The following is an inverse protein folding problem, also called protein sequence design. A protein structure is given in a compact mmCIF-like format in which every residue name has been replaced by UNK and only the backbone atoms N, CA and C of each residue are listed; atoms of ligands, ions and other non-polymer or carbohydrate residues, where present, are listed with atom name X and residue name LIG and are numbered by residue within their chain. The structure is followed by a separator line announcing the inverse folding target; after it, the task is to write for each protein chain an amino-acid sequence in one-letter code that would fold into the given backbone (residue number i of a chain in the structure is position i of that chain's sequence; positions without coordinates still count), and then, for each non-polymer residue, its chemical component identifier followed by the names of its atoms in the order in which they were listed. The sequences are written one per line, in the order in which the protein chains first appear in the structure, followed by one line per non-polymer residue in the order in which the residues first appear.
data_IF_837692727266
#
_entry.id   IF_837692727266
#
_cell.length_a   1.000
_cell.length_b   1.000
_cell.length_c   1.000
_cell.angle_alpha   90.00
_cell.angle_beta   90.00
_cell.angle_gamma   90.00
#
_symmetry.space_group_name_H-M   'P 1'
#
loop_
_entity.id
_entity.type
_entity.pdbx_description
1 polymer ?
#
# COMPACT_ATOMS: atom_id res chain seq x y z
N UNK A 1 -12.63 2.26 -6.85
CA UNK A 1 -12.36 1.67 -6.20
C UNK A 1 -11.88 0.31 -6.85
N UNK A 2 -10.61 -0.07 -6.76
CA UNK A 2 -10.69 -1.58 -7.62
C UNK A 2 -10.15 -2.58 -6.43
N UNK A 3 -10.57 -4.08 -6.47
CA UNK A 3 -10.24 -4.84 -5.61
C UNK A 3 -9.34 -5.78 -6.60
N UNK A 4 -7.83 -6.04 -5.10
CA UNK A 4 -7.04 -6.64 -5.22
C UNK A 4 -7.08 -8.10 -4.90
N UNK A 5 -6.97 -9.41 -5.76
CA UNK A 5 -6.34 -10.61 -5.29
C UNK A 5 -5.56 -10.72 -4.21
N UNK A 6 -5.53 -12.09 -3.71
CA UNK A 6 -4.96 -12.04 -2.22
C UNK A 6 -3.31 -11.48 -2.42
N UNK A 7 -3.12 -10.69 -1.76
CA UNK A 7 -1.67 -10.06 -1.93
C UNK A 7 -0.47 -10.64 -0.90
N UNK A 8 -0.79 -12.07 -0.92
CA UNK A 8 0.39 -12.89 0.08
C UNK A 8 1.64 -12.61 1.09
N UNK A 9 0.59 -11.36 2.16
CA UNK A 9 1.33 -10.93 3.40
C UNK A 9 0.13 -11.12 4.09
N UNK A 10 0.33 -12.45 4.50
CA UNK A 10 -1.00 -13.07 5.50
C UNK A 10 -0.24 -12.54 6.98
N UNK A 11 1.01 -12.47 7.19
CA UNK A 11 1.90 -11.81 8.30
C UNK A 11 1.48 -10.30 8.47
N UNK A 12 0.70 -9.56 7.46
CA UNK A 12 0.76 -8.15 7.30
C UNK A 12 -0.50 -7.60 8.51
N UNK A 13 -1.21 -8.35 9.14
CA UNK A 13 -2.98 -8.06 9.07
C UNK A 13 -3.33 -7.39 7.76
N UNK A 14 -4.31 -6.25 8.71
CA UNK A 14 -4.63 -5.10 7.45
C UNK A 14 -3.50 -4.50 6.77
N UNK A 15 -3.69 -4.37 5.48
CA UNK A 15 -2.51 -3.44 5.07
C UNK A 15 -3.35 -2.68 4.07
N UNK A 16 -3.22 -2.08 4.14
CA UNK A 16 -3.70 0.05 3.19
C UNK A 16 -2.04 -0.51 1.75
N UNK A 17 -2.47 0.14 1.13
CA UNK A 17 -1.77 0.27 -0.82
C UNK A 17 -2.20 1.50 -0.93
N UNK A 18 -1.10 2.10 -0.80
CA UNK A 18 -1.52 4.23 -1.01
C UNK A 18 -0.73 4.28 -2.35
N UNK A 19 -1.61 4.33 -3.58
CA UNK A 19 -1.17 4.65 -4.86
C UNK A 19 -0.39 5.91 -4.86
N UNK A 20 0.69 6.12 -6.00
CA UNK A 20 0.73 7.32 -6.49
C UNK A 20 -0.47 8.10 -6.71
N UNK A 21 -0.50 9.07 -6.77
CA UNK A 21 -1.50 9.93 -8.10
C UNK A 21 -0.15 10.62 -9.30
N UNK A 22 -1.14 11.09 -9.95
CA UNK A 22 -0.39 11.42 -11.10
C UNK A 22 0.68 12.00 -11.12
N UNK A 23 0.72 13.60 -10.03
CA UNK A 23 1.77 14.23 -9.89
C UNK A 23 3.01 13.46 -8.87
N UNK A 24 2.66 12.37 -8.24
CA UNK A 24 3.67 11.55 -7.69
C UNK A 24 3.96 10.34 -8.31
N UNK A 25 3.95 9.82 -9.27
CA UNK A 25 4.27 9.34 -10.51
C UNK A 25 4.97 9.89 -11.48
N UNK A 26 4.63 10.98 -11.85
CA UNK A 26 5.54 12.40 -12.40
C UNK A 26 6.85 12.57 -11.56
N UNK A 27 6.73 12.63 -10.34
CA UNK A 27 7.70 12.46 -9.40
C UNK A 27 8.46 11.71 -9.18
N UNK A 28 8.21 10.26 -9.96
CA UNK A 28 8.96 9.10 -9.56
C UNK A 28 8.88 8.51 -8.60
N UNK A 29 7.24 8.42 -7.80
CA UNK A 29 7.32 7.99 -6.56
C UNK A 29 6.64 6.57 -6.96
N UNK A 30 6.79 5.18 -5.98
CA UNK A 30 6.32 3.96 -5.77
C UNK A 30 5.15 4.21 -4.56
N UNK A 31 4.01 2.67 -4.81
CA UNK A 31 3.19 2.64 -4.06
C UNK A 31 4.06 2.22 -2.83
N UNK A 32 3.23 3.25 -1.53
CA UNK A 32 3.84 2.69 -0.16
C UNK A 32 2.73 1.82 0.11
N UNK A 33 3.47 0.47 0.92
CA UNK A 33 2.47 -0.38 2.17
C UNK A 33 2.68 -0.42 3.35
N UNK A 34 1.42 -0.04 3.86
CA UNK A 34 1.39 -0.24 4.98
C UNK A 34 0.49 -1.26 6.03
N UNK A 35 1.14 -2.30 6.55
CA UNK A 35 0.43 -3.38 7.09
C UNK A 35 0.39 -2.93 8.71
N UNK A 36 -0.26 -3.97 9.30
CA UNK A 36 -0.48 -4.02 10.76
C UNK A 36 -1.17 -2.81 11.30
N UNK A 37 -2.40 -2.37 10.07
CA UNK A 37 -3.08 -1.24 10.35
C UNK A 37 -4.74 -1.53 10.96
N UNK A 38 -4.69 -1.68 11.90
CA UNK A 38 -5.59 -1.68 13.12
C UNK A 38 -5.97 -1.00 14.00
N UNK A 39 -5.67 0.18 13.41
CA UNK A 39 -6.19 1.97 14.28
C UNK A 39 -6.55 2.47 13.98
N UNK A 40 -8.11 2.53 14.47
CA UNK A 40 -8.65 4.10 13.78
C UNK A 40 -7.68 5.38 13.50
N UNK A 41 -6.61 5.69 14.48
CA UNK A 41 -5.78 7.00 14.44
C UNK A 41 -4.69 7.21 13.23
N UNK A 42 -4.26 5.63 12.99
CA UNK A 42 -3.11 5.48 11.85
C UNK A 42 -4.25 5.44 10.27
N UNK A 43 -5.58 5.12 10.53
CA UNK A 43 -6.28 5.34 9.55
C UNK A 43 -6.45 6.56 8.69
N UNK A 44 -7.21 7.29 10.02
CA UNK A 44 -7.04 8.83 9.45
C UNK A 44 -5.79 9.77 9.33
N UNK A 45 -4.57 9.29 9.89
CA UNK A 45 -3.58 9.90 9.64
C UNK A 45 -3.26 9.39 7.66
N UNK A 46 -3.38 7.96 7.41
CA UNK A 46 -3.08 8.18 6.47
C UNK A 46 -4.43 8.74 5.26
N UNK A 47 -5.55 8.54 5.77
CA UNK A 47 -6.58 9.40 5.10
C UNK A 47 -5.77 11.18 4.56
N UNK A 48 -5.56 11.44 5.90
CA UNK A 48 -4.97 12.60 5.52
C UNK A 48 -3.76 13.08 4.91
N UNK A 49 -2.81 12.08 4.53
CA UNK A 49 -1.80 12.46 4.23
C UNK A 49 -2.45 12.08 2.54
N UNK A 50 -3.08 11.02 2.25
CA UNK A 50 -3.98 10.76 0.74
C UNK A 50 -4.40 12.50 0.01
N UNK A 51 -5.14 13.09 1.16
CA UNK A 51 -5.92 14.32 0.78
C UNK A 51 -4.30 15.09 0.52
N UNK A 52 -3.84 15.20 1.14
CA UNK A 52 -2.57 16.15 1.41
C UNK A 52 -1.78 15.76 -0.30
N UNK A 53 -1.98 14.74 -0.89
CA UNK A 53 -1.26 14.48 -2.32
C UNK A 53 -0.56 12.85 -2.47
N UNK A 54 -0.70 12.55 -0.98
CA UNK A 54 -0.06 11.17 -0.86
C UNK A 54 1.54 11.14 -1.62
N UNK A 55 2.58 9.48 -1.73
CA UNK A 55 3.36 9.56 -2.44
C UNK A 55 4.05 10.38 -3.46
N UNK A 56 5.31 10.94 -2.92
CA UNK A 56 5.79 11.87 -3.53
C UNK A 56 5.43 13.33 -4.19
N UNK A 57 4.12 13.67 -3.55
CA UNK A 57 3.62 14.83 -3.28
C UNK A 57 3.37 15.36 -1.96
N UNK A 58 3.23 14.82 -0.99
CA UNK A 58 3.48 15.33 0.38
C UNK A 58 4.28 14.45 0.86
N UNK A 59 5.23 14.86 2.39
CA UNK A 59 6.19 14.17 3.08
C UNK A 59 4.96 13.04 3.81
N UNK A 60 5.75 11.87 3.67
CA UNK A 60 4.65 10.45 4.71
C UNK A 60 4.61 11.28 6.38
N UNK A 61 3.89 11.39 7.14
CA UNK A 61 3.88 11.62 8.18
C UNK A 61 4.55 10.58 8.84
N UNK A 62 5.43 11.06 9.95
CA UNK A 62 6.73 9.72 10.27
C UNK A 62 6.14 8.61 11.25
N UNK A 63 5.22 8.81 11.97
CA UNK A 63 4.29 7.64 12.72
C UNK A 63 3.94 6.60 11.42
N UNK A 64 3.76 6.97 10.53
CA UNK A 64 3.38 6.31 9.08
C UNK A 64 4.66 5.18 8.98
N UNK A 65 5.61 5.48 9.33
CA UNK A 65 6.97 4.82 9.10
C UNK A 65 6.62 3.33 10.16
N UNK A 66 5.94 3.30 11.12
CA UNK A 66 5.96 2.11 12.19
C UNK A 66 5.28 0.87 11.31
N UNK A 67 4.34 1.36 10.36
CA UNK A 67 3.43 0.96 9.35
C UNK A 67 4.35 0.46 8.03
N UNK A 68 4.88 1.01 7.46
CA UNK A 68 6.18 0.82 6.42
C UNK A 68 6.27 -0.77 6.47
N UNK A 69 5.79 -1.31 5.33
CA UNK A 69 6.98 -2.37 5.00
C UNK A 69 7.21 -2.59 3.51
N UNK A 70 7.70 -3.36 3.11
CA UNK A 70 8.44 -3.92 1.67
C UNK A 70 7.79 -5.22 1.30
N UNK A 71 6.84 -5.05 0.58
CA UNK A 71 5.79 -6.00 -0.57
C UNK A 71 6.86 -7.02 -0.74
N UNK A 72 6.76 -8.50 -0.81
CA UNK A 72 7.40 -9.23 -1.48
C UNK A 72 7.14 -9.04 -2.67
N UNK A 73 8.16 -9.17 -3.98
CA UNK A 73 7.48 -9.06 -5.25
C UNK A 73 6.74 -10.14 -5.64
N UNK A 74 5.71 -9.66 -6.34
CA UNK A 74 4.74 -10.50 -7.03
C UNK A 74 5.38 -11.26 -7.72
N UNK A 75 5.17 -12.66 -7.59
CA UNK A 75 5.65 -13.58 -8.73
C UNK A 75 4.37 -13.35 -9.65
N UNK A 76 4.98 -13.82 -10.53
CA UNK A 76 4.53 -14.27 -12.20
C UNK A 76 3.25 -14.73 -12.31
N UNK A 77 2.50 -14.73 -12.95
CA UNK A 77 0.80 -15.03 -13.24
C UNK A 77 1.04 -16.60 -12.58
N UNK A 78 0.55 -17.29 -11.72
CA UNK A 78 0.35 -18.54 -11.19
C UNK A 78 -0.30 -19.29 -12.20
N UNK A 79 0.44 -20.13 -12.93
CA UNK A 79 -0.07 -20.78 -14.11
C UNK A 79 -1.28 -22.08 -13.51
N UNK A 80 -2.52 -21.93 -13.75
CA UNK A 80 -3.49 -22.45 -13.38
C UNK A 80 -3.02 -24.11 -13.44
N UNK A 81 -3.10 -24.82 -12.05
CA UNK A 81 -3.23 -26.18 -12.85
C UNK A 81 -4.24 -26.88 -13.42
N UNK A 82 -3.82 -27.88 -14.53
CA UNK A 82 -5.09 -28.19 -15.06
C UNK A 82 -5.37 -29.63 -14.52
N UNK A 83 -6.55 -29.42 -14.23
CA UNK A 83 -7.28 -30.03 -13.41
C UNK A 83 -7.38 -31.57 -14.88
N UNK A 84 -7.00 -32.79 -14.72
CA UNK A 84 -7.56 -33.96 -15.41
C UNK A 84 -8.78 -34.44 -15.00
#
# INVERSE_FOLDING_TARGET
MRISDCLDVCDQANVIVVQPSAAGRAAGARPVWLGLVNDPDATEDIVAWVHAGGPGVAPRPDILDLYAFTPPRRPGPRERPVTS
#
